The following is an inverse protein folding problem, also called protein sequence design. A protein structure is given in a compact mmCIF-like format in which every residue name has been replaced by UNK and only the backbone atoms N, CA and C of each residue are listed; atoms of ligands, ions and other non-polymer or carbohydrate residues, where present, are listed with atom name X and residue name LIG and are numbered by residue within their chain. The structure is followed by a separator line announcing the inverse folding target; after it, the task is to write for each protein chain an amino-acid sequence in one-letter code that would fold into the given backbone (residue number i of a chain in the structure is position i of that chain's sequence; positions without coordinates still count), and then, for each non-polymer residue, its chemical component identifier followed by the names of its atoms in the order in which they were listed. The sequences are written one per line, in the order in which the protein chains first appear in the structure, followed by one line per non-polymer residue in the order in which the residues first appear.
data_IF_575441107127
#
_entry.id   IF_575441107127
#
_cell.length_a   1.000
_cell.length_b   1.000
_cell.length_c   1.000
_cell.angle_alpha   90.00
_cell.angle_beta   90.00
_cell.angle_gamma   90.00
#
_symmetry.space_group_name_H-M   'P 1'
#
loop_
_entity.id
_entity.type
_entity.pdbx_description
1 polymer ?
#
# COMPACT_ATOMS: atom_id res chain seq x y z
N UNK A 1 -2.09 -1.04 20.82
CA UNK A 1 -1.76 -2.18 19.79
C UNK A 1 -3.13 -3.06 20.33
N UNK A 2 -3.65 -3.41 19.32
CA UNK A 2 -4.83 -4.45 19.27
C UNK A 2 -3.82 -6.03 19.21
N UNK A 3 -4.20 -6.75 19.97
CA UNK A 3 -3.25 -8.08 19.94
C UNK A 3 -3.76 -8.40 18.23
N UNK A 4 -3.49 -9.12 17.71
CA UNK A 4 -2.94 -10.15 16.62
C UNK A 4 -2.28 -11.33 17.27
N UNK A 5 -3.35 -12.22 17.28
CA UNK A 5 -2.42 -13.70 17.29
C UNK A 5 -1.29 -14.22 16.71
N UNK A 6 -0.21 -14.80 16.97
CA UNK A 6 0.82 -15.30 16.19
C UNK A 6 0.58 -15.46 15.08
N UNK A 7 -0.34 -16.47 15.27
CA UNK A 7 -0.78 -17.78 13.91
C UNK A 7 -1.15 -16.65 12.82
N UNK A 8 -2.00 -15.80 13.47
CA UNK A 8 -2.50 -14.53 12.31
C UNK A 8 -1.71 -13.67 11.88
N UNK A 9 -0.82 -13.55 12.12
CA UNK A 9 0.15 -12.70 12.21
C UNK A 9 1.04 -13.42 11.15
N UNK A 10 1.35 -14.60 11.15
CA UNK A 10 2.16 -15.58 10.61
C UNK A 10 1.20 -15.57 9.03
N UNK A 11 0.48 -15.84 9.13
CA UNK A 11 -0.25 -15.82 7.54
C UNK A 11 -0.25 -14.82 6.83
N UNK A 12 -0.78 -13.43 7.48
CA UNK A 12 -0.82 -12.08 6.94
C UNK A 12 0.66 -11.88 6.16
N UNK A 13 1.99 -11.84 7.16
CA UNK A 13 3.65 -11.98 6.87
C UNK A 13 3.48 -12.65 5.62
N UNK A 14 3.10 -13.93 5.73
CA UNK A 14 3.42 -14.92 4.03
C UNK A 14 2.64 -13.93 2.98
N UNK A 15 1.68 -13.55 3.18
CA UNK A 15 1.14 -13.52 2.11
C UNK A 15 1.33 -12.04 1.53
N UNK A 16 1.97 -11.14 2.72
CA UNK A 16 3.16 -9.73 2.43
C UNK A 16 3.80 -10.38 1.49
N UNK A 17 4.61 -11.36 2.51
CA UNK A 17 6.54 -11.67 1.48
C UNK A 17 6.25 -12.19 0.42
N UNK A 18 4.74 -12.87 -0.16
CA UNK A 18 4.57 -13.37 -1.18
C UNK A 18 4.38 -11.96 -2.25
N UNK A 19 3.20 -10.58 -1.94
CA UNK A 19 3.05 -9.70 -2.17
C UNK A 19 3.91 -8.84 -2.90
N UNK A 20 5.24 -8.91 -2.48
CA UNK A 20 6.57 -8.06 -2.63
C UNK A 20 6.92 -8.39 -4.18
N UNK A 21 6.61 -9.54 -4.95
CA UNK A 21 6.89 -9.02 -6.31
C UNK A 21 5.72 -8.65 -7.14
N UNK A 22 4.75 -7.64 -6.85
CA UNK A 22 4.06 -7.05 -7.56
C UNK A 22 4.65 -5.63 -7.56
N UNK A 23 5.49 -5.24 -6.45
CA UNK A 23 6.23 -4.06 -6.94
C UNK A 23 7.70 -4.20 -7.82
N UNK A 24 8.36 -3.16 -7.92
CA UNK A 24 9.46 -3.55 -8.93
C UNK A 24 10.83 -4.07 -7.81
N UNK A 25 11.54 -4.93 -8.84
CA UNK A 25 12.73 -5.56 -8.23
C UNK A 25 13.71 -4.50 -7.37
N UNK A 26 14.01 -4.37 -6.38
CA UNK A 26 15.68 -4.25 -5.61
C UNK A 26 15.88 -4.63 -4.67
N UNK A 27 17.19 -4.08 -4.13
CA UNK A 27 17.92 -4.68 -3.19
C UNK A 27 16.82 -4.84 -1.83
N UNK A 28 16.27 -3.90 -1.33
CA UNK A 28 15.64 -3.58 -0.25
C UNK A 28 13.82 -4.17 -0.03
N UNK A 29 13.72 -4.28 -1.12
CA UNK A 29 12.33 -5.22 -1.22
C UNK A 29 12.85 -6.80 -1.06
N UNK A 30 13.75 -7.32 -1.66
CA UNK A 30 14.42 -8.78 -1.37
C UNK A 30 14.46 -8.90 0.37
N UNK A 31 15.15 -8.21 0.84
CA UNK A 31 15.43 -8.05 2.72
C UNK A 31 14.27 -7.61 3.27
N UNK A 32 13.47 -7.12 2.66
CA UNK A 32 11.77 -7.08 3.24
C UNK A 32 11.26 -8.24 3.30
N UNK A 33 11.16 -8.99 1.73
CA UNK A 33 10.81 -10.59 1.89
C UNK A 33 11.30 -11.68 2.82
N UNK A 34 12.59 -11.44 2.53
CA UNK A 34 12.85 -12.42 3.50
C UNK A 34 12.97 -11.82 4.86
N UNK A 35 13.13 -10.68 5.59
CA UNK A 35 12.87 -10.52 6.95
C UNK A 35 11.08 -11.00 7.60
N UNK A 36 10.22 -10.52 6.35
CA UNK A 36 8.48 -10.70 6.50
C UNK A 36 8.60 -12.36 6.61
N UNK A 37 9.10 -13.05 6.10
CA UNK A 37 9.41 -14.76 6.07
C UNK A 37 9.74 -15.24 7.33
N UNK A 38 10.79 -14.62 7.78
CA UNK A 38 11.44 -14.83 9.30
C UNK A 38 10.66 -13.89 10.55
N UNK A 39 10.08 -13.12 10.21
CA UNK A 39 8.56 -12.78 10.97
C UNK A 39 7.87 -13.65 11.40
N UNK A 40 7.30 -14.22 10.06
CA UNK A 40 6.04 -15.21 10.44
C UNK A 40 6.56 -16.39 10.87
N UNK A 41 7.79 -16.98 10.64
CA UNK A 41 8.51 -18.43 11.05
C UNK A 41 8.65 -18.07 12.84
N UNK A 42 8.79 -16.89 13.12
CA UNK A 42 8.95 -16.69 14.50
C UNK A 42 7.88 -16.31 15.17
N UNK A 43 6.93 -15.99 14.70
CA UNK A 43 5.52 -15.71 14.86
C UNK A 43 4.59 -17.35 14.84
N UNK A 44 5.08 -18.29 14.15
CA UNK A 44 4.46 -19.51 14.01
C UNK A 44 5.22 -20.49 15.69
N UNK A 45 6.65 -20.28 15.63
CA UNK A 45 7.52 -20.48 16.81
C UNK A 45 6.76 -19.91 18.50
N UNK A 46 6.12 -18.49 18.19
CA UNK A 46 5.70 -18.04 19.73
C UNK A 46 7.25 -17.64 20.07
N UNK A 47 8.02 -17.15 19.44
CA UNK A 47 9.40 -16.67 19.56
C UNK A 47 9.14 -15.34 19.68
N UNK A 48 8.06 -14.65 20.24
CA UNK A 48 8.21 -13.19 19.75
C UNK A 48 8.30 -12.43 18.24
N UNK A 49 7.75 -11.16 17.78
CA UNK A 49 8.16 -11.11 16.68
C UNK A 49 8.09 -9.51 16.88
N UNK A 50 8.88 -8.87 16.35
CA UNK A 50 9.23 -7.16 16.07
C UNK A 50 7.74 -6.76 15.21
N UNK A 51 7.10 -6.06 15.53
CA UNK A 51 6.41 -4.74 14.68
C UNK A 51 6.83 -3.79 14.02
N UNK A 52 8.43 -3.67 14.41
CA UNK A 52 8.92 -2.33 14.49
C UNK A 52 9.77 -2.35 12.80
N UNK A 53 10.21 -3.23 13.15
CA UNK A 53 11.41 -4.32 11.87
C UNK A 53 10.50 -3.52 10.68
N UNK A 54 9.49 -2.87 10.61
CA UNK A 54 8.58 -2.21 9.43
C UNK A 54 9.19 -0.88 9.16
N UNK A 55 9.83 -0.13 10.25
CA UNK A 55 9.82 0.77 10.19
C UNK A 55 11.77 1.58 10.38
N UNK A 56 11.51 1.74 9.01
CA UNK A 56 13.19 2.78 8.64
C UNK A 56 13.13 4.39 8.43
N UNK A 57 14.64 4.97 9.21
CA UNK A 57 14.87 5.90 8.82
C UNK A 57 13.97 6.91 7.50
N UNK A 58 14.01 6.31 6.24
CA UNK A 58 13.85 6.65 5.58
C UNK A 58 12.17 6.74 5.07
N UNK A 59 11.42 7.74 4.99
CA UNK A 59 9.95 7.63 5.05
C UNK A 59 9.33 7.19 4.01
N UNK A 60 9.98 6.90 2.90
CA UNK A 60 9.75 6.20 1.17
C UNK A 60 9.45 4.79 1.98
N UNK A 61 10.41 4.34 2.32
CA UNK A 61 10.18 2.50 2.94
C UNK A 61 9.35 2.54 3.67
N UNK A 62 9.31 3.60 4.43
CA UNK A 62 7.78 3.26 5.56
C UNK A 62 6.21 3.09 4.92
N UNK A 63 6.28 4.52 3.53
CA UNK A 63 5.19 4.59 2.52
C UNK A 63 5.03 3.02 1.96
N UNK A 64 6.28 2.53 1.72
CA UNK A 64 6.24 1.04 0.91
C UNK A 64 5.58 -0.22 1.53
N UNK A 65 5.93 -0.26 3.09
CA UNK A 65 5.51 -1.17 3.86
C UNK A 65 4.35 -1.10 4.11
N UNK A 66 3.36 0.05 4.30
CA UNK A 66 2.27 0.38 4.06
C UNK A 66 0.87 -0.08 3.88
N UNK A 67 1.99 0.20 1.75
CA UNK A 67 1.06 -0.05 0.90
C UNK A 67 0.78 -1.48 0.88
N UNK A 68 2.22 -1.86 0.70
CA UNK A 68 2.02 -3.47 1.38
C UNK A 68 1.09 -4.42 1.47
N UNK A 69 0.84 -3.84 3.24
CA UNK A 69 -0.26 -3.93 4.07
C UNK A 69 -1.43 -3.91 3.91
N UNK A 70 -1.73 -2.71 3.27
CA UNK A 70 -3.30 -2.31 2.97
C UNK A 70 -3.52 -3.00 1.38
N UNK A 71 -2.74 -3.12 0.60
CA UNK A 71 -3.05 -4.09 -0.57
C UNK A 71 -3.07 -5.70 0.05
N UNK A 72 -2.34 -6.25 0.73
CA UNK A 72 -2.52 -7.49 1.66
C UNK A 72 -4.05 -7.57 2.56
N UNK A 73 -4.06 -6.33 3.13
CA UNK A 73 -5.47 -6.16 3.54
C UNK A 73 -6.57 -6.24 2.44
N UNK A 74 -6.56 -5.51 1.64
CA UNK A 74 -8.05 -5.51 0.43
C UNK A 74 -8.13 -6.94 0.25
N UNK A 75 -7.33 -7.66 -0.79
CA UNK A 75 -6.87 -9.06 -0.81
C UNK A 75 -7.82 -10.03 -0.01
N UNK A 76 -7.56 -9.91 1.63
CA UNK A 76 -7.96 -10.91 2.67
C UNK A 76 -9.36 -10.26 2.91
N UNK A 77 -9.81 -8.99 2.57
CA UNK A 77 -10.99 -8.83 2.56
C UNK A 77 -11.69 -8.91 1.61
N UNK A 78 -11.31 -9.68 0.36
CA UNK A 78 -12.10 -9.72 -0.50
C UNK A 78 -12.58 -11.46 -0.75
N UNK A 79 -11.76 -12.23 0.14
CA UNK A 79 -12.00 -13.52 0.52
C UNK A 79 -13.32 -13.84 1.06
N UNK A 80 -13.72 -14.93 0.55
CA UNK A 80 -15.12 -15.55 1.30
C UNK A 80 -14.85 -15.69 2.89
N UNK A 81 -16.27 -15.58 3.48
CA UNK A 81 -16.29 -15.88 4.65
C UNK A 81 -15.57 -16.96 5.11
N UNK A 82 -15.93 -18.10 4.67
CA UNK A 82 -15.71 -19.18 4.90
C UNK A 82 -14.69 -20.11 3.18
N UNK A 83 -13.28 -19.94 3.36
CA UNK A 83 -12.38 -20.18 1.92
C UNK A 83 -12.13 -21.74 2.19
N UNK A 84 -11.89 -22.57 0.73
CA UNK A 84 -10.88 -23.58 1.07
C UNK A 84 -9.49 -23.28 0.64
N UNK A 85 -8.98 -23.79 1.85
CA UNK A 85 -7.44 -22.79 1.75
C UNK A 85 -6.14 -23.92 0.86
N UNK A 86 -7.02 -25.26 0.41
CA UNK A 86 -6.16 -25.81 -0.64
C UNK A 86 -5.74 -24.89 -1.64
N UNK A 87 -6.67 -24.13 -2.14
CA UNK A 87 -5.75 -23.13 -2.97
C UNK A 87 -4.69 -21.88 -2.19
N UNK A 88 -4.68 -21.93 -1.27
CA UNK A 88 -3.88 -21.16 -0.64
C UNK A 88 -2.36 -21.27 -0.36
N UNK A 89 -1.55 -22.95 -0.51
CA UNK A 89 -1.20 -23.60 -0.63
C UNK A 89 -0.01 -22.56 -1.68
N UNK A 90 0.01 -22.17 -2.49
CA UNK A 90 0.85 -21.47 -3.10
C UNK A 90 0.93 -19.77 -2.60
N UNK A 91 0.61 -19.46 -1.58
CA UNK A 91 0.90 -18.57 -0.91
C UNK A 91 1.91 -18.67 0.33
N UNK A 92 1.80 -20.03 0.78
CA UNK A 92 2.90 -20.58 1.89
C UNK A 92 2.19 -21.43 2.96
N UNK A 93 0.58 -21.54 2.90
CA UNK A 93 -0.07 -21.63 4.21
C UNK A 93 -0.79 -22.94 4.12
N UNK A 94 -0.32 -23.41 4.95
CA UNK A 94 -0.79 -25.28 5.17
C UNK A 94 -1.58 -25.62 6.06
N UNK A 95 -2.58 -25.02 5.30
CA UNK A 95 -3.89 -25.47 6.11
C UNK A 95 -4.43 -26.61 5.38
N UNK A 96 -5.50 -27.49 6.30
CA UNK A 96 -5.77 -28.50 5.26
C UNK A 96 -7.54 -28.73 5.48
N UNK A 97 -8.11 -27.60 6.17
CA UNK A 97 -9.56 -27.60 6.44
C UNK A 97 -10.11 -25.98 6.08
N UNK A 98 -11.62 -25.59 5.84
CA UNK A 98 -11.84 -24.53 5.55
C UNK A 98 -11.67 -23.86 7.03
N UNK A 99 -11.25 -22.29 6.62
CA UNK A 99 -11.06 -21.35 7.72
C UNK A 99 -11.98 -20.14 7.36
N UNK A 100 -12.58 -20.50 8.56
CA UNK A 100 -13.49 -18.82 8.65
C UNK A 100 -12.38 -17.44 9.15
N UNK A 101 -12.68 -17.14 7.83
CA UNK A 101 -11.65 -15.65 7.38
C UNK A 101 -11.99 -14.45 8.22
N UNK A 102 -13.35 -14.34 8.98
CA UNK A 102 -13.57 -13.74 9.54
C UNK A 102 -12.44 -12.69 10.49
N UNK A 103 -11.39 -13.78 11.24
CA UNK A 103 -10.39 -13.59 12.11
C UNK A 103 -9.29 -12.72 11.68
N UNK A 104 -9.17 -13.36 10.48
CA UNK A 104 -7.88 -13.01 9.17
C UNK A 104 -8.29 -11.77 8.84
N UNK A 105 -9.30 -10.85 8.84
CA UNK A 105 -10.23 -10.20 8.02
C UNK A 105 -9.71 -9.05 9.30
N UNK A 106 -10.14 -9.28 10.79
CA UNK A 106 -9.81 -8.37 11.63
C UNK A 106 -8.26 -7.87 11.98
N UNK A 107 -7.79 -9.32 11.53
CA UNK A 107 -6.38 -9.05 12.06
C UNK A 107 -5.46 -8.08 10.98
N UNK A 108 -5.96 -8.46 9.69
CA UNK A 108 -5.06 -8.05 8.37
C UNK A 108 -5.57 -6.34 8.71
N UNK A 109 -6.49 -5.87 8.93
CA UNK A 109 -7.25 -4.44 9.26
C UNK A 109 -6.20 -3.56 10.52
N UNK A 110 -6.39 -4.69 11.32
CA UNK A 110 -5.75 -4.12 12.89
C UNK A 110 -4.37 -3.53 12.50
N UNK A 111 -3.99 -4.49 11.61
CA UNK A 111 -2.56 -4.95 11.28
C UNK A 111 -2.03 -3.56 10.27
N UNK A 112 -2.91 -3.22 9.13
CA UNK A 112 -2.65 -1.85 8.64
C UNK A 112 -2.93 -0.78 9.63
N UNK A 113 -4.16 -0.57 10.42
CA UNK A 113 -3.87 0.37 11.81
C UNK A 113 -2.63 0.49 12.35
N UNK A 114 -2.30 -0.52 12.81
CA UNK A 114 -0.94 -0.29 13.42
C UNK A 114 0.13 0.11 12.93
N UNK A 115 0.29 0.13 11.42
CA UNK A 115 1.03 0.58 10.44
C UNK A 115 1.05 1.55 10.12
N UNK A 116 -0.15 2.15 10.26
CA UNK A 116 -0.43 3.48 9.75
C UNK A 116 0.26 4.89 10.74
N UNK A 117 1.65 5.51 10.20
CA UNK A 117 2.05 6.25 11.21
C UNK A 117 2.27 7.45 9.91
N UNK A 118 1.72 8.32 9.67
CA UNK A 118 1.95 9.45 8.68
C UNK A 118 2.55 10.29 8.82
N UNK A 119 3.26 10.33 10.32
CA UNK A 119 4.42 11.25 10.43
C UNK A 119 5.32 10.27 10.02
N UNK A 120 5.98 9.18 9.46
CA UNK A 120 6.91 8.79 9.06
C UNK A 120 6.79 8.24 7.82
N UNK A 121 5.86 9.00 7.44
CA UNK A 121 5.59 9.21 5.26
C UNK A 121 6.03 10.45 4.92
N UNK A 122 6.29 10.08 3.70
CA UNK A 122 6.90 11.55 3.10
C UNK A 122 5.42 12.66 2.78
N UNK A 123 5.88 13.80 2.66
CA UNK A 123 5.09 15.10 2.58
C UNK A 123 4.47 15.17 1.56
N UNK A 124 3.52 14.46 0.84
CA UNK A 124 3.29 14.72 -0.80
C UNK A 124 1.76 15.33 -0.76
N UNK A 125 1.09 15.03 -0.03
CA UNK A 125 -0.18 15.82 0.07
C UNK A 125 -0.56 17.21 -0.88
N UNK A 126 0.42 17.79 -0.35
CA UNK A 126 0.63 19.37 -0.68
C UNK A 126 0.78 19.27 -2.65
N UNK A 127 1.92 18.75 -2.61
CA UNK A 127 2.34 18.49 -4.14
C UNK A 127 1.15 17.77 -5.10
N UNK A 128 0.91 16.97 -4.76
CA UNK A 128 -0.34 15.93 -5.24
C UNK A 128 -1.26 16.96 -5.95
N UNK A 129 -2.03 18.14 -4.54
CA UNK A 129 -2.43 18.89 -4.58
C UNK A 129 -2.41 20.07 -5.79
N UNK A 130 -1.17 20.47 -5.90
CA UNK A 130 -0.55 21.62 -6.64
C UNK A 130 -0.52 21.01 -8.16
N UNK A 131 -0.08 19.90 -8.27
CA UNK A 131 -0.42 19.03 -9.63
C UNK A 131 -1.91 18.94 -10.34
N UNK A 132 -2.18 18.17 -8.94
CA UNK A 132 -3.95 18.21 -9.69
C UNK A 132 -4.55 19.62 -10.32
N UNK A 133 -4.54 20.42 -9.59
CA UNK A 133 -4.75 21.98 -9.52
C UNK A 133 -4.06 22.85 -11.21
N UNK A 134 -2.77 22.27 -11.53
CA UNK A 134 -2.12 22.83 -12.44
C UNK A 134 -2.96 22.03 -13.73
N UNK A 135 -3.00 20.99 -13.47
CA UNK A 135 -3.60 20.24 -14.53
C UNK A 135 -4.94 20.46 -14.86
N UNK A 136 -5.95 20.63 -14.22
CA UNK A 136 -7.14 21.02 -14.05
C UNK A 136 -7.59 22.64 -14.32
N UNK A 137 -6.11 23.44 -14.05
CA UNK A 137 -6.20 24.79 -14.34
C UNK A 137 -6.03 24.72 -16.37
N UNK A 138 -5.24 23.74 -16.33
CA UNK A 138 -4.75 23.89 -18.32
C UNK A 138 -5.71 23.07 -18.88
N UNK A 139 -6.89 22.22 -18.55
CA UNK A 139 -7.79 21.63 -18.75
C UNK A 139 -7.19 20.54 -18.84
N UNK A 140 -6.14 20.02 -18.96
CA UNK A 140 -5.34 18.22 -18.65
C UNK A 140 -6.09 17.44 -18.19
N UNK A 141 -6.42 15.96 -18.46
CA UNK A 141 -6.86 14.85 -17.96
C UNK A 141 -5.77 14.47 -17.06
N UNK A 142 -6.23 13.47 -15.98
CA UNK A 142 -5.62 13.06 -15.36
C UNK A 142 -6.54 11.64 -14.59
N UNK A 143 -5.64 10.61 -14.05
CA UNK A 143 -6.26 9.86 -13.43
C UNK A 143 -5.49 9.36 -12.29
N UNK A 144 -6.24 9.54 -10.73
CA UNK A 144 -5.62 9.06 -9.67
C UNK A 144 -6.24 8.07 -9.37
N UNK A 145 -4.99 7.28 -8.70
CA UNK A 145 -5.67 5.98 -8.11
C UNK A 145 -4.84 5.63 -6.32
N UNK A 146 -6.20 4.95 -6.03
CA UNK A 146 -5.62 4.36 -4.46
C UNK A 146 -5.08 2.88 -4.36
N UNK A 147 -4.40 1.97 -3.58
CA UNK A 147 -3.75 1.16 -3.56
C UNK A 147 -4.80 0.19 -3.48
N UNK A 148 -5.78 0.10 -3.55
CA UNK A 148 -6.80 -0.76 -3.66
C UNK A 148 -7.50 -0.61 -5.52
N UNK A 149 -7.09 0.24 -6.01
CA UNK A 149 -7.36 0.42 -7.42
C UNK A 149 -8.23 1.12 -7.78
N UNK A 150 -9.36 1.96 -6.48
CA UNK A 150 -10.37 2.53 -6.91
C UNK A 150 -9.83 4.19 -7.96
N UNK A 151 -10.70 4.37 -8.25
CA UNK A 151 -10.27 5.96 -8.80
C UNK A 151 -10.51 7.32 -7.73
N UNK A 152 -9.82 8.11 -7.80
CA UNK A 152 -9.98 9.13 -7.05
C UNK A 152 -9.86 10.36 -7.42
N UNK A 153 -10.45 11.58 -6.67
CA UNK A 153 -10.83 12.53 -7.22
C UNK A 153 -10.14 13.50 -6.29
N UNK A 154 -9.97 14.56 -6.05
CA UNK A 154 -9.55 15.95 -5.47
C UNK A 154 -10.78 17.07 -5.43
N UNK A 155 -11.75 17.28 -4.19
CA UNK A 155 -12.57 18.20 -3.66
C UNK A 155 -10.95 18.84 -3.87
N UNK A 156 -11.26 20.35 -4.52
CA UNK A 156 -10.07 21.75 -4.40
C UNK A 156 -11.07 22.27 -3.21
N UNK A 157 -11.48 22.56 -3.15
CA UNK A 157 -12.52 23.45 -1.90
C UNK A 157 -12.15 23.00 -0.83
N UNK A 158 -12.20 21.79 -0.38
CA UNK A 158 -11.77 21.32 0.88
C UNK A 158 -10.36 20.87 1.37
N UNK A 159 -9.72 19.84 -0.09
CA UNK A 159 -8.28 20.03 -0.15
C UNK A 159 -8.40 18.52 0.18
N UNK A 160 -9.32 17.65 -0.20
CA UNK A 160 -9.82 16.46 0.14
C UNK A 160 -9.88 15.27 -0.75
N UNK A 161 -9.02 14.17 -0.75
CA UNK A 161 -9.10 12.88 -1.51
C UNK A 161 -10.36 12.56 -1.45
N UNK A 162 -10.97 11.48 -2.48
CA UNK A 162 -12.39 10.95 -2.31
C UNK A 162 -12.72 10.23 -3.16
N UNK A 163 -13.01 8.65 -3.37
CA UNK A 163 -13.94 7.75 -4.16
C UNK A 163 -15.09 8.77 -4.72
N UNK A 164 -15.13 8.37 -6.34
CA UNK A 164 -16.57 9.13 -6.65
C UNK A 164 -17.73 8.28 -6.50
N UNK A 165 -17.13 7.24 -6.25
CA UNK A 165 -18.23 5.61 -6.45
C UNK A 165 -19.14 6.23 -5.47
N UNK A 166 -18.59 5.58 -3.89
CA UNK A 166 -18.89 5.92 -2.35
C UNK A 166 -18.83 6.93 -2.08
N UNK A 167 -18.32 7.95 -2.35
CA UNK A 167 -17.95 9.04 -1.30
C UNK A 167 -16.99 9.44 -0.86
N UNK A 168 -16.17 8.01 0.04
CA UNK A 168 -15.31 7.83 0.93
C UNK A 168 -14.11 9.27 0.60
N UNK A 169 -13.80 9.34 2.03
CA UNK A 169 -12.51 10.29 2.29
C UNK A 169 -11.70 9.08 1.63
N UNK A 170 -10.51 9.39 1.20
CA UNK A 170 -9.21 8.53 1.07
C UNK A 170 -7.86 9.57 1.42
N UNK A 171 -7.45 8.94 2.16
CA UNK A 171 -6.13 9.40 2.86
C UNK A 171 -5.09 9.60 1.30
N UNK A 172 -4.34 10.98 1.44
CA UNK A 172 -2.96 11.18 0.47
C UNK A 172 -2.07 9.72 0.33
N UNK A 173 -1.93 9.49 1.78
CA UNK A 173 -0.56 8.26 1.35
C UNK A 173 -1.57 6.70 1.10
N UNK A 174 -2.42 6.85 0.64
CA UNK A 174 -3.53 5.92 -0.03
C UNK A 174 -3.39 5.87 -1.46
N UNK A 175 -2.33 6.96 -1.16
CA UNK A 175 -2.74 7.10 -3.00
C UNK A 175 -1.62 6.23 -4.22
N UNK A 176 -1.47 5.34 -4.71
CA UNK A 176 -0.81 4.72 -5.61
C UNK A 176 -0.22 5.00 -7.13
N UNK A 177 -0.76 5.81 -7.84
CA UNK A 177 -0.07 6.70 -9.03
C UNK A 177 -0.87 7.44 -9.77
N UNK A 178 -0.49 8.26 -10.50
CA UNK A 178 -1.46 9.49 -11.16
C UNK A 178 -0.82 9.03 -12.84
N UNK A 179 -1.96 8.86 -13.65
CA UNK A 179 -2.18 8.46 -15.01
C UNK A 179 -2.48 10.16 -15.51
N UNK A 180 -1.29 10.99 -16.76
CA UNK A 180 -1.34 12.27 -17.04
C UNK A 180 -1.62 12.16 -18.84
N UNK A 181 -2.11 13.33 -19.18
CA UNK A 181 -1.76 12.89 -20.88
C UNK A 181 -0.43 13.61 -20.71
N UNK A 182 0.39 13.00 -22.07
CA UNK A 182 2.10 13.58 -22.52
C UNK A 182 2.12 14.90 -23.01
N UNK A 183 1.05 15.88 -23.51
CA UNK A 183 1.44 17.23 -23.27
C UNK A 183 1.07 17.68 -22.04
N UNK A 184 0.66 17.37 -21.00
CA UNK A 184 1.11 18.15 -19.75
C UNK A 184 2.46 18.17 -19.31
N UNK A 185 3.50 17.18 -19.51
CA UNK A 185 4.50 17.63 -19.71
C UNK A 185 5.35 18.89 -19.96
N UNK A 186 4.58 20.04 -20.82
CA UNK A 186 4.77 21.40 -20.87
C UNK A 186 4.71 22.20 -19.88
N UNK A 187 3.56 21.27 -19.26
CA UNK A 187 3.08 23.19 -18.25
C UNK A 187 3.78 22.37 -16.68
N UNK A 188 4.11 20.92 -16.35
CA UNK A 188 4.41 20.63 -15.26
C UNK A 188 6.48 20.84 -14.96
N UNK A 189 6.77 21.53 -13.88
CA UNK A 189 8.05 22.21 -13.72
C UNK A 189 8.77 21.17 -13.38
N UNK A 190 9.68 20.63 -14.55
CA UNK A 190 10.58 19.73 -14.40
C UNK A 190 10.96 19.42 -12.93
N UNK A 191 11.11 19.89 -12.48
CA UNK A 191 11.95 19.84 -11.24
C UNK A 191 10.75 19.04 -10.17
N UNK A 192 9.78 19.65 -10.03
CA UNK A 192 8.26 18.57 -9.73
C UNK A 192 8.17 17.36 -10.57
N UNK A 193 8.27 17.02 -11.20
CA UNK A 193 8.47 15.71 -12.58
C UNK A 193 9.14 15.18 -11.99
N UNK A 194 10.68 16.05 -11.41
CA UNK A 194 11.71 15.27 -10.77
C UNK A 194 11.83 14.46 -9.90
N UNK A 195 11.25 15.40 -8.31
CA UNK A 195 10.48 15.23 -7.03
C UNK A 195 10.40 14.05 -7.28
N UNK A 196 8.94 13.45 -8.45
CA UNK A 196 8.52 12.32 -8.79
C UNK A 196 9.17 10.83 -9.53
N UNK A 197 9.75 11.46 -10.29
CA UNK A 197 10.86 10.87 -11.51
C UNK A 197 12.40 10.41 -10.66
N UNK A 198 12.97 11.55 -10.03
CA UNK A 198 14.71 11.64 -9.86
C UNK A 198 14.73 11.05 -8.25
N UNK A 199 14.16 9.90 -8.45
CA UNK A 199 14.73 8.61 -7.12
C UNK A 199 14.50 7.52 -7.50
N UNK A 200 15.00 6.36 -6.96
CA UNK A 200 15.05 5.64 -7.23
C UNK A 200 13.36 5.24 -6.73
N UNK A 201 12.33 5.34 -7.36
CA UNK A 201 11.48 6.02 -7.42
C UNK A 201 9.73 5.23 -8.00
N UNK A 202 10.06 4.16 -8.12
CA UNK A 202 9.23 3.04 -8.86
C UNK A 202 8.18 2.26 -7.75
N UNK A 203 8.53 2.85 -6.70
CA UNK A 203 7.66 2.21 -5.75
C UNK A 203 6.11 2.65 -4.94
N UNK A 204 5.81 3.90 -4.79
CA UNK A 204 4.69 3.98 -4.40
C UNK A 204 3.60 5.48 -4.74
N UNK A 205 4.37 6.30 -5.34
CA UNK A 205 3.62 7.10 -6.48
C UNK A 205 4.03 7.55 -7.67
N UNK A 206 3.42 6.67 -9.07
CA UNK A 206 3.94 6.76 -9.83
C UNK A 206 3.68 8.25 -10.65
N UNK A 207 4.05 9.24 -11.68
CA UNK A 207 3.34 9.46 -12.79
C UNK A 207 3.71 9.24 -14.17
N UNK A 208 2.38 8.52 -14.27
CA UNK A 208 2.83 7.88 -15.50
C UNK A 208 2.03 8.67 -17.00
N UNK A 209 2.98 8.40 -18.09
CA UNK A 209 1.98 9.03 -19.22
C UNK A 209 1.83 8.93 -20.16
N UNK A 210 0.49 8.71 -20.93
CA UNK A 210 -0.33 7.39 -21.89
C UNK A 210 0.09 8.06 -23.02
#
# INVERSE_FOLDING_TARGET
MNYIHPHLYSIICRIAANQTYYFECDDWRLKLREALFEQSTMADLDMGFDTEILFTEDPKQNLSKYHLFKYTDSLIQSLNDVENLSSWRVFGVNCIDTYETHFLKIASLDMVHNFEKPAFFPQYKTKIIELVNMLLTNKYGYELRSVDEKYIKLDQKEGLFYCPDDKSEVNWYDLIYMIISPEAKQIIPQNMLEEFDCQELNYQFKINFL
#
